data_IF_132464859392
#
_entry.id   IF_132464859392
#
_cell.length_a   1.000
_cell.length_b   1.000
_cell.length_c   1.000
_cell.angle_alpha   90.00
_cell.angle_beta   90.00
_cell.angle_gamma   90.00
#
_symmetry.space_group_name_H-M   'P 1'
#
loop_
_entity.id
_entity.type
_entity.pdbx_description
1 polymer ?
#
# COMPACT_ATOMS: atom_id res chain seq x y z
N UNK A 1 15.25 34.79 17.60
CA UNK A 1 14.51 34.70 18.74
C UNK A 1 13.55 33.01 18.52
N UNK A 2 13.68 32.15 19.02
CA UNK A 2 13.16 30.32 18.42
C UNK A 2 12.14 30.50 19.08
N UNK A 3 10.63 29.58 18.58
CA UNK A 3 9.69 29.55 18.06
C UNK A 3 9.71 28.23 18.80
N UNK A 4 10.61 27.80 19.31
CA UNK A 4 10.34 26.38 20.50
C UNK A 4 10.42 26.35 21.82
N UNK A 5 10.50 27.36 22.09
CA UNK A 5 10.72 27.97 23.91
C UNK A 5 9.02 27.20 24.36
N UNK A 6 7.80 27.88 23.51
CA UNK A 6 6.68 27.62 24.08
C UNK A 6 6.39 25.98 24.54
N UNK A 7 7.22 25.13 23.54
CA UNK A 7 6.27 23.70 23.46
C UNK A 7 6.66 23.02 24.79
N UNK A 8 7.97 23.57 25.28
CA UNK A 8 8.82 23.12 26.71
C UNK A 8 8.35 23.15 27.87
N UNK A 9 7.04 24.32 27.59
CA UNK A 9 6.90 24.90 29.13
C UNK A 9 5.55 23.97 29.67
N UNK A 10 4.64 23.17 28.77
CA UNK A 10 3.57 22.74 28.46
C UNK A 10 3.92 21.07 28.98
N UNK A 11 5.03 20.51 29.55
CA UNK A 11 4.83 18.99 29.74
C UNK A 11 4.70 19.13 31.40
N UNK A 12 3.32 18.30 31.34
CA UNK A 12 2.37 17.84 32.82
C UNK A 12 3.50 17.16 33.73
N UNK A 13 3.16 17.27 35.19
CA UNK A 13 4.21 17.10 36.07
C UNK A 13 3.90 15.15 35.87
N UNK A 14 5.27 14.78 36.14
CA UNK A 14 5.44 13.19 36.09
C UNK A 14 4.84 12.94 37.31
N UNK A 15 3.79 12.13 36.92
CA UNK A 15 2.58 11.82 38.22
C UNK A 15 3.50 10.67 38.58
N UNK A 16 4.29 10.45 39.80
CA UNK A 16 4.90 10.09 40.49
C UNK A 16 3.72 8.75 41.43
N UNK A 17 3.66 7.51 40.99
CA UNK A 17 2.58 6.36 41.96
C UNK A 17 1.37 6.48 41.72
N UNK A 18 0.75 5.90 40.85
CA UNK A 18 -0.61 4.95 40.98
C UNK A 18 -0.95 4.29 40.37
N UNK A 19 -1.38 2.88 40.57
CA UNK A 19 -1.36 1.72 40.68
C UNK A 19 -1.79 1.12 39.56
N UNK A 20 -1.21 0.42 38.62
CA UNK A 20 -1.33 -0.65 37.09
C UNK A 20 -2.88 -0.48 37.18
N UNK A 21 -3.45 0.40 36.15
CA UNK A 21 -5.33 -0.01 35.68
C UNK A 21 -5.18 -1.39 35.24
N UNK A 22 -6.40 -1.69 36.10
CA UNK A 22 -6.93 -2.89 36.25
C UNK A 22 -7.16 -3.33 34.70
N UNK A 23 -6.27 -3.88 34.43
CA UNK A 23 -7.17 -4.09 32.56
C UNK A 23 -7.92 -4.98 32.71
N UNK A 24 -9.04 -4.84 32.35
CA UNK A 24 -10.37 -5.45 32.22
C UNK A 24 -9.98 -6.22 31.32
N UNK A 25 -10.23 -8.02 31.34
CA UNK A 25 -9.88 -8.64 30.39
C UNK A 25 -10.57 -9.03 29.01
N UNK A 26 -10.47 -7.53 28.12
CA UNK A 26 -11.11 -7.65 26.84
C UNK A 26 -10.82 -8.87 25.89
N UNK A 27 -11.83 -9.44 25.69
CA UNK A 27 -11.23 -10.70 24.68
C UNK A 27 -10.22 -10.29 23.97
N UNK A 28 -8.82 -10.96 23.53
CA UNK A 28 -8.47 -10.59 22.28
C UNK A 28 -9.31 -11.37 21.22
N UNK A 29 -9.76 -10.10 20.13
CA UNK A 29 -10.03 -10.98 18.87
C UNK A 29 -8.97 -11.93 18.83
N UNK A 30 -9.07 -13.49 18.85
CA UNK A 30 -8.64 -14.18 18.61
C UNK A 30 -9.22 -14.36 16.14
N UNK A 31 -8.24 -13.68 15.55
CA UNK A 31 -8.29 -14.45 14.39
C UNK A 31 -7.81 -15.74 13.85
N UNK A 32 -9.12 -16.79 14.09
CA UNK A 32 -9.54 -18.04 14.25
C UNK A 32 -9.52 -18.13 12.34
N UNK A 33 -8.11 -19.24 11.54
CA UNK A 33 -8.40 -19.34 10.06
C UNK A 33 -9.70 -20.37 10.51
N UNK A 34 -10.88 -19.43 9.70
CA UNK A 34 -11.82 -20.51 9.27
C UNK A 34 -11.16 -21.46 8.49
N UNK A 35 -11.83 -23.34 8.92
CA UNK A 35 -11.52 -24.19 8.06
C UNK A 35 -11.88 -23.63 6.86
N UNK A 36 -11.13 -24.20 5.80
CA UNK A 36 -11.14 -24.51 4.21
C UNK A 36 -12.68 -24.60 4.01
N UNK A 37 -13.88 -23.85 4.12
CA UNK A 37 -14.58 -24.55 2.99
C UNK A 37 -14.53 -24.83 1.80
N UNK A 38 -14.51 -25.97 1.53
CA UNK A 38 -14.13 -26.51 0.04
C UNK A 38 -15.25 -26.13 -1.00
N UNK A 39 -15.42 -24.69 -1.18
CA UNK A 39 -16.36 -24.70 -2.04
C UNK A 39 -15.07 -24.91 -3.14
N UNK A 40 -16.04 -25.51 -3.87
CA UNK A 40 -15.57 -26.45 -5.25
C UNK A 40 -15.45 -24.50 -5.66
N UNK A 41 -14.44 -24.25 -6.60
CA UNK A 41 -14.25 -23.12 -6.96
C UNK A 41 -14.74 -23.16 -8.27
N UNK A 42 -16.07 -22.77 -8.25
CA UNK A 42 -16.50 -22.44 -9.30
C UNK A 42 -15.96 -20.73 -9.76
N UNK A 43 -15.04 -20.32 -10.11
CA UNK A 43 -14.52 -18.92 -10.20
C UNK A 43 -14.97 -19.58 -11.67
N UNK A 44 -15.90 -18.91 -12.08
CA UNK A 44 -15.85 -18.90 -13.52
C UNK A 44 -14.64 -17.32 -13.01
N UNK A 45 -13.44 -18.04 -13.82
CA UNK A 45 -12.50 -17.23 -14.26
C UNK A 45 -13.03 -16.88 -15.74
N UNK A 46 -13.64 -15.49 -15.96
CA UNK A 46 -13.66 -14.86 -17.24
C UNK A 46 -12.32 -15.00 -17.01
N UNK A 47 -11.20 -14.84 -18.27
CA UNK A 47 -10.17 -14.55 -18.87
C UNK A 47 -9.54 -13.24 -17.72
N UNK A 48 -9.42 -13.01 -16.44
CA UNK A 48 -9.39 -11.70 -16.30
C UNK A 48 -7.77 -11.68 -15.80
N UNK A 49 -7.77 -10.83 -17.05
CA UNK A 49 -6.15 -10.27 -16.81
C UNK A 49 -5.52 -10.24 -15.68
N UNK A 50 -4.82 -11.15 -15.36
CA UNK A 50 -3.97 -11.42 -13.81
C UNK A 50 -2.66 -10.58 -14.15
N UNK A 51 -2.13 -10.54 -12.88
CA UNK A 51 -0.30 -9.93 -13.18
C UNK A 51 0.37 -11.62 -13.24
N UNK A 52 -0.33 -12.46 -12.95
CA UNK A 52 0.25 -13.84 -13.16
C UNK A 52 0.14 -14.41 -14.30
N UNK A 53 -0.67 -13.80 -15.53
CA UNK A 53 -1.05 -14.35 -16.86
C UNK A 53 -0.84 -13.34 -17.79
N UNK A 54 -0.23 -12.09 -17.11
CA UNK A 54 0.28 -10.67 -17.84
C UNK A 54 1.46 -11.41 -19.15
N UNK A 55 1.51 -10.75 -19.92
CA UNK A 55 2.58 -10.89 -20.82
C UNK A 55 4.14 -10.54 -19.91
N UNK A 56 4.81 -11.04 -20.51
CA UNK A 56 6.04 -10.21 -20.24
C UNK A 56 6.58 -8.82 -20.20
N UNK A 57 5.98 -8.26 -21.25
CA UNK A 57 6.11 -6.93 -21.40
C UNK A 57 5.22 -5.63 -21.24
N UNK A 58 4.13 -6.32 -20.54
CA UNK A 58 3.55 -5.39 -19.72
C UNK A 58 4.07 -5.43 -18.30
N UNK A 59 4.50 -6.76 -17.61
CA UNK A 59 5.37 -6.95 -16.96
C UNK A 59 6.56 -6.05 -16.49
N UNK A 60 7.41 -6.00 -17.32
CA UNK A 60 8.15 -5.08 -17.48
C UNK A 60 7.83 -3.33 -17.55
N UNK A 61 7.05 -3.07 -18.54
CA UNK A 61 6.60 -1.40 -18.39
C UNK A 61 5.69 -1.32 -16.89
N UNK A 62 5.03 -2.06 -16.14
CA UNK A 62 5.07 -1.88 -14.90
C UNK A 62 6.14 -1.85 -13.54
N UNK A 63 6.97 -2.74 -13.81
CA UNK A 63 7.77 -2.78 -12.74
C UNK A 63 9.13 -1.77 -13.15
N UNK A 64 9.11 -1.17 -13.98
CA UNK A 64 9.84 0.03 -14.55
C UNK A 64 8.88 1.39 -14.06
N UNK A 65 7.61 1.35 -14.48
CA UNK A 65 6.96 2.35 -13.39
C UNK A 65 6.92 2.51 -12.09
N UNK A 66 6.51 1.41 -11.23
CA UNK A 66 7.01 1.24 -9.82
C UNK A 66 8.30 1.50 -9.37
N UNK A 67 9.23 1.22 -10.06
CA UNK A 67 10.53 1.08 -9.65
C UNK A 67 10.80 2.94 -9.69
N UNK A 68 10.33 3.51 -10.61
CA UNK A 68 10.72 4.89 -10.90
C UNK A 68 9.74 6.00 -9.62
N UNK A 69 8.18 5.17 -9.85
CA UNK A 69 7.61 6.04 -8.45
C UNK A 69 7.99 5.65 -6.95
N UNK A 70 8.50 4.67 -6.94
CA UNK A 70 9.10 4.69 -5.61
C UNK A 70 10.42 5.53 -4.88
N UNK A 71 11.06 5.78 -6.08
CA UNK A 71 12.76 6.21 -6.31
C UNK A 71 12.39 7.95 -6.08
N UNK A 72 10.81 8.39 -7.31
CA UNK A 72 11.03 9.94 -7.59
C UNK A 72 10.73 10.60 -7.04
N UNK A 73 11.21 11.44 -5.98
CA UNK A 73 10.37 12.13 -5.23
C UNK A 73 9.52 13.61 -5.87
N UNK A 74 9.42 13.90 -6.97
CA UNK A 74 8.82 14.76 -8.03
C UNK A 74 7.91 13.89 -7.99
N UNK A 75 7.77 12.08 -8.04
CA UNK A 75 6.30 12.00 -8.66
C UNK A 75 5.85 11.65 -7.00
N UNK A 76 4.17 11.59 -7.34
CA UNK A 76 3.46 11.68 -5.62
C UNK A 76 1.79 10.43 -6.77
N UNK A 77 2.04 9.29 -6.79
CA UNK A 77 0.75 8.39 -7.22
C UNK A 77 -0.48 8.61 -6.40
N UNK A 78 -1.11 9.08 -5.24
CA UNK A 78 -1.81 9.62 -4.42
C UNK A 78 -2.77 11.07 -5.56
N UNK A 79 -2.15 11.53 -6.47
CA UNK A 79 -2.72 12.85 -6.74
C UNK A 79 -2.31 12.76 -8.63
N UNK A 80 -1.76 11.68 -8.77
CA UNK A 80 -1.13 11.75 -10.17
C UNK A 80 -0.05 12.79 -10.46
N UNK A 81 0.41 13.61 -9.37
CA UNK A 81 1.47 14.07 -10.11
C UNK A 81 2.73 12.84 -10.53
N UNK A 82 3.21 13.44 -12.01
CA UNK A 82 3.81 12.89 -12.43
C UNK A 82 5.19 13.56 -13.04
N UNK A 83 6.43 13.52 -12.98
CA UNK A 83 7.79 14.07 -13.65
C UNK A 83 7.73 13.50 -14.81
N UNK A 84 7.80 14.54 -16.11
CA UNK A 84 8.44 14.15 -17.06
C UNK A 84 8.75 12.71 -17.67
N UNK A 85 9.76 12.03 -16.98
CA UNK A 85 9.95 10.40 -17.23
C UNK A 85 9.05 9.97 -16.62
N UNK A 86 8.37 9.90 -15.40
CA UNK A 86 7.29 8.86 -14.99
C UNK A 86 6.20 9.04 -16.02
N UNK A 87 5.64 10.58 -16.18
CA UNK A 87 4.92 10.09 -17.40
C UNK A 87 4.79 9.61 -18.66
N UNK A 88 6.20 9.63 -19.00
CA UNK A 88 6.26 8.77 -20.45
C UNK A 88 6.33 7.15 -19.84
N UNK A 89 6.81 6.86 -18.78
CA UNK A 89 6.77 5.59 -18.24
C UNK A 89 5.22 4.92 -17.92
N UNK A 90 4.22 6.09 -17.19
CA UNK A 90 2.91 6.03 -17.02
C UNK A 90 2.40 5.78 -18.77
N UNK A 91 2.31 6.61 -19.41
CA UNK A 91 1.98 6.25 -20.81
C UNK A 91 2.43 4.42 -21.95
N UNK A 92 3.94 4.77 -21.59
CA UNK A 92 4.24 2.97 -21.93
C UNK A 92 3.58 1.80 -21.18
N UNK A 93 2.89 1.87 -19.75
CA UNK A 93 2.32 1.08 -19.00
C UNK A 93 1.00 0.78 -19.59
N UNK A 94 0.10 2.11 -19.67
CA UNK A 94 -0.81 2.18 -19.85
C UNK A 94 -1.65 1.68 -21.42
N UNK A 95 -0.29 1.99 -22.14
CA UNK A 95 -0.03 1.44 -23.59
C UNK A 95 0.34 0.17 -23.95
N UNK A 96 0.75 -0.81 -22.99
CA UNK A 96 1.28 -1.81 -23.04
C UNK A 96 0.10 -2.72 -22.60
N UNK A 97 -0.47 -4.26 -23.41
CA UNK A 97 -1.63 -4.91 -23.37
C UNK A 97 -1.25 -5.72 -22.22
N UNK A 98 -2.18 -6.44 -21.70
CA UNK A 98 -2.01 -7.13 -20.34
C UNK A 98 -1.85 -8.57 -20.61
N UNK A 99 -2.54 -9.18 -22.17
CA UNK A 99 -2.83 -9.99 -22.58
C UNK A 99 -2.60 -9.56 -24.14
N UNK A 100 -1.96 -10.99 -24.34
CA UNK A 100 -1.43 -10.96 -25.79
C UNK A 100 -2.27 -11.20 -26.34
N UNK A 101 -2.66 -10.49 -27.29
CA UNK A 101 -4.23 -10.40 -28.27
C UNK A 101 -3.83 -11.13 -29.41
N UNK A 102 -4.49 -12.29 -29.53
CA UNK A 102 -4.32 -13.59 -29.97
C UNK A 102 -5.56 -13.36 -31.51
#
# INVERSE_FOLDING_TARGET
MSLLSGLLNHMPPAIAGVDPPKVDSRPRPRLVLANPVERTPQLITRPHASAATATPEWRHARDQYLSHIMVCRSCYAPTGRHCTAGARLRTSYDNTPMEAHQ
#
